data_IF_530294374574
#
_entry.id   IF_530294374574
#
_cell.length_a   1.000
_cell.length_b   1.000
_cell.length_c   1.000
_cell.angle_alpha   90.00
_cell.angle_beta   90.00
_cell.angle_gamma   90.00
#
_symmetry.space_group_name_H-M   'P 1'
#
loop_
_entity.id
_entity.type
_entity.pdbx_description
1 polymer ?
#
# COMPACT_ATOMS: atom_id res chain seq x y z
N UNK A 1 31.29 -23.58 37.30
CA UNK A 1 31.59 -24.74 36.49
C UNK A 1 33.25 -25.06 37.01
N UNK A 2 33.90 -23.96 38.07
CA UNK A 2 34.96 -24.97 38.29
C UNK A 2 34.46 -26.69 38.85
N UNK A 3 35.81 -27.48 38.10
CA UNK A 3 35.74 -28.82 38.33
C UNK A 3 34.81 -29.87 37.04
N UNK A 4 34.23 -28.83 36.20
CA UNK A 4 33.68 -29.17 34.94
C UNK A 4 35.09 -30.05 33.61
N UNK A 5 35.33 -30.72 34.09
CA UNK A 5 36.78 -30.99 33.55
C UNK A 5 36.17 -31.56 31.57
N UNK A 6 35.16 -31.71 31.54
CA UNK A 6 34.53 -32.76 30.34
C UNK A 6 33.91 -30.92 29.72
N UNK A 7 34.14 -29.94 30.10
CA UNK A 7 33.63 -28.78 29.30
C UNK A 7 34.99 -28.15 28.89
N UNK A 8 34.86 -28.20 27.26
CA UNK A 8 36.30 -27.90 26.35
C UNK A 8 36.10 -26.19 26.19
N UNK A 9 35.08 -26.08 26.36
CA UNK A 9 34.26 -24.75 25.50
C UNK A 9 33.36 -24.01 26.32
N UNK A 10 33.51 -22.28 26.28
CA UNK A 10 32.23 -21.80 26.43
C UNK A 10 31.96 -20.57 25.60
N UNK A 11 30.49 -20.08 25.65
CA UNK A 11 30.27 -18.96 24.96
C UNK A 11 29.83 -17.96 25.99
N UNK A 12 30.52 -16.79 26.24
CA UNK A 12 30.46 -15.64 27.13
C UNK A 12 29.09 -14.41 26.45
N UNK A 13 28.13 -14.77 26.75
CA UNK A 13 26.94 -13.13 25.69
C UNK A 13 27.91 -12.13 26.45
N UNK A 14 27.50 -10.91 25.61
CA UNK A 14 27.96 -9.46 25.71
C UNK A 14 27.55 -9.39 26.75
N UNK A 15 26.07 -9.70 26.85
CA UNK A 15 25.17 -9.23 28.05
C UNK A 15 25.72 -9.66 29.61
N UNK A 16 27.01 -10.27 29.69
CA UNK A 16 27.65 -10.60 30.99
C UNK A 16 28.49 -9.86 31.47
N UNK A 17 28.87 -9.14 32.53
CA UNK A 17 29.93 -7.93 32.92
C UNK A 17 30.47 -8.26 33.89
N UNK A 18 30.23 -9.24 34.18
CA UNK A 18 31.30 -9.70 35.55
C UNK A 18 31.61 -11.42 35.29
N UNK A 19 33.01 -11.79 35.44
CA UNK A 19 33.00 -13.42 35.53
C UNK A 19 33.74 -13.65 36.49
N UNK A 20 33.48 -14.80 37.84
CA UNK A 20 34.66 -14.74 38.93
C UNK A 20 35.53 -15.53 38.47
N UNK A 21 36.51 -15.98 39.53
CA UNK A 21 37.80 -16.22 38.84
C UNK A 21 37.60 -17.71 39.26
N UNK A 22 38.26 -18.80 38.41
CA UNK A 22 38.41 -20.00 37.95
C UNK A 22 36.58 -20.64 37.67
N UNK A 23 35.56 -19.24 37.36
CA UNK A 23 34.50 -20.37 36.68
C UNK A 23 34.37 -21.23 35.59
N UNK A 24 35.23 -21.30 34.95
CA UNK A 24 35.38 -22.18 33.76
C UNK A 24 36.93 -22.14 33.18
N UNK A 25 37.25 -23.42 32.69
CA UNK A 25 38.18 -23.98 32.30
C UNK A 25 39.18 -24.57 33.48
N UNK A 26 38.97 -24.71 34.57
CA UNK A 26 39.14 -25.15 35.79
C UNK A 26 39.18 -26.70 36.24
N UNK A 27 39.93 -28.01 36.71
CA UNK A 27 39.40 -28.43 37.29
C UNK A 27 39.04 -28.17 38.88
N UNK A 28 38.52 -29.75 40.02
CA UNK A 28 38.56 -28.82 41.27
C UNK A 28 39.95 -28.82 41.75
N UNK A 29 40.83 -29.06 41.08
CA UNK A 29 42.58 -28.38 41.91
C UNK A 29 42.81 -27.24 41.35
N UNK A 30 41.82 -26.51 40.49
CA UNK A 30 42.26 -24.90 40.37
C UNK A 30 43.70 -25.72 39.08
N UNK A 31 43.60 -26.60 38.46
CA UNK A 31 44.43 -27.12 37.15
C UNK A 31 43.66 -26.37 36.28
N UNK A 32 44.31 -25.29 34.82
CA UNK A 32 43.76 -25.12 33.82
C UNK A 32 43.10 -26.42 32.88
N UNK A 33 42.36 -27.04 32.08
CA UNK A 33 41.58 -27.74 31.49
C UNK A 33 42.62 -27.42 29.82
N UNK A 34 43.32 -28.43 29.62
CA UNK A 34 44.30 -28.30 28.75
C UNK A 34 43.30 -28.36 27.25
N UNK A 35 43.70 -27.00 26.64
CA UNK A 35 42.68 -26.64 25.15
C UNK A 35 41.32 -26.36 25.41
N UNK A 36 40.91 -25.76 26.61
CA UNK A 36 39.87 -25.42 27.00
C UNK A 36 39.74 -23.33 26.17
N UNK A 37 38.37 -23.06 25.38
CA UNK A 37 38.36 -22.15 24.69
C UNK A 37 37.34 -21.26 25.13
N UNK A 38 37.14 -20.15 25.06
CA UNK A 38 36.18 -19.08 25.02
C UNK A 38 35.78 -18.19 24.04
N UNK A 39 34.62 -18.53 23.97
CA UNK A 39 34.02 -17.81 22.98
C UNK A 39 33.50 -16.19 23.09
N UNK A 40 34.19 -15.28 22.83
CA UNK A 40 33.45 -13.94 23.44
C UNK A 40 33.47 -12.79 22.44
N UNK A 41 33.03 -11.62 23.05
CA UNK A 41 32.65 -10.74 22.18
C UNK A 41 33.97 -9.87 22.79
N UNK A 42 34.44 -8.67 21.72
CA UNK A 42 35.79 -7.67 21.90
C UNK A 42 35.18 -6.92 23.25
N UNK A 43 35.90 -6.35 23.88
CA UNK A 43 35.78 -5.50 24.56
C UNK A 43 34.90 -5.91 25.57
N UNK A 44 34.85 -7.53 25.85
CA UNK A 44 33.78 -7.96 26.97
C UNK A 44 34.49 -8.67 28.26
N UNK A 45 33.56 -8.98 29.22
CA UNK A 45 34.05 -9.79 30.41
C UNK A 45 34.47 -11.24 29.80
N UNK A 46 34.10 -11.63 29.23
CA UNK A 46 34.64 -12.84 28.42
C UNK A 46 35.88 -12.78 27.89
N UNK A 47 36.33 -11.83 27.31
CA UNK A 47 37.83 -11.20 26.36
C UNK A 47 39.01 -11.34 27.79
N UNK A 48 37.86 -10.81 28.43
CA UNK A 48 39.20 -10.15 30.00
C UNK A 48 39.49 -11.20 31.08
N UNK A 49 38.24 -11.88 30.82
CA UNK A 49 37.92 -13.67 31.57
C UNK A 49 39.07 -14.26 30.92
N UNK A 50 38.69 -14.33 29.42
CA UNK A 50 39.77 -15.35 28.59
C UNK A 50 41.19 -14.73 28.94
N UNK A 51 41.92 -13.63 28.69
CA UNK A 51 42.80 -12.61 28.76
C UNK A 51 43.84 -13.10 30.43
N UNK A 52 42.78 -12.90 30.92
CA UNK A 52 43.48 -12.95 32.57
C UNK A 52 43.80 -14.71 32.91
N UNK A 53 43.27 -15.63 32.25
CA UNK A 53 43.56 -16.54 32.61
C UNK A 53 44.00 -17.35 31.76
N UNK A 54 44.62 -16.42 30.85
CA UNK A 54 45.51 -17.14 29.52
C UNK A 54 44.73 -18.26 28.79
N UNK A 55 43.41 -18.29 28.49
CA UNK A 55 42.39 -18.84 27.36
C UNK A 55 42.56 -18.60 26.20
N UNK A 56 42.36 -19.60 25.12
CA UNK A 56 42.15 -19.09 23.61
C UNK A 56 41.30 -18.26 23.96
N UNK A 57 40.75 -17.02 23.38
CA UNK A 57 39.82 -15.91 22.66
C UNK A 57 39.60 -16.27 21.48
N UNK A 58 38.41 -16.97 21.47
CA UNK A 58 37.74 -16.97 20.02
C UNK A 58 36.86 -15.85 19.61
N UNK A 59 37.09 -14.55 19.19
CA UNK A 59 36.42 -13.57 19.53
C UNK A 59 35.32 -13.99 18.05
N UNK A 60 34.27 -13.92 18.50
CA UNK A 60 32.74 -13.78 18.25
C UNK A 60 32.91 -12.51 17.41
N UNK A 61 32.66 -12.59 16.05
CA UNK A 61 32.66 -11.41 15.29
C UNK A 61 30.96 -11.16 15.41
N UNK A 62 30.26 -10.21 15.59
CA UNK A 62 29.30 -9.91 15.45
C UNK A 62 28.90 -9.29 14.16
N UNK A 63 28.74 -9.85 12.71
CA UNK A 63 28.16 -8.83 11.94
C UNK A 63 27.26 -7.84 12.74
N UNK A 64 27.08 -7.00 12.40
CA UNK A 64 27.18 -5.55 11.95
C UNK A 64 26.43 -5.50 10.42
N UNK A 65 24.97 -5.42 10.40
CA UNK A 65 24.74 -4.94 9.11
C UNK A 65 24.13 -3.79 9.15
N UNK A 66 24.47 -2.87 8.15
CA UNK A 66 23.42 -1.81 8.35
C UNK A 66 21.71 -1.50 8.12
N UNK A 67 21.36 -0.46 8.94
CA UNK A 67 20.18 -0.42 8.53
C UNK A 67 19.90 -0.26 6.99
N UNK A 68 18.53 -0.01 6.95
CA UNK A 68 17.72 -0.19 5.34
C UNK A 68 17.85 1.36 5.22
N UNK A 69 18.20 1.91 4.20
CA UNK A 69 18.27 3.30 3.55
C UNK A 69 17.06 3.06 2.26
N UNK A 70 16.59 4.51 1.69
CA UNK A 70 16.02 4.57 1.14
C UNK A 70 14.57 4.15 0.82
N UNK A 71 13.75 3.38 2.29
CA UNK A 71 12.84 2.87 2.46
C UNK A 71 12.03 3.84 2.13
N UNK A 72 11.21 3.83 1.05
CA UNK A 72 9.89 4.92 0.68
C UNK A 72 8.78 4.20 -0.08
N UNK A 73 7.74 4.50 -0.04
CA UNK A 73 6.72 4.11 -0.51
C UNK A 73 6.37 4.61 -2.16
N UNK A 74 6.83 3.67 -3.36
CA UNK A 74 6.66 4.03 -4.75
C UNK A 74 5.43 3.92 -4.96
N UNK A 75 4.49 3.27 -5.14
CA UNK A 75 3.20 3.83 -5.56
C UNK A 75 2.41 3.23 -4.11
N UNK A 76 1.29 4.30 -4.46
CA UNK A 76 0.02 4.18 -3.32
C UNK A 76 -1.25 4.00 -3.86
N UNK A 77 -2.27 3.10 -3.67
CA UNK A 77 -3.23 2.98 -3.87
C UNK A 77 -4.14 2.96 -2.79
N UNK A 78 -5.75 2.82 -3.05
CA UNK A 78 -6.60 2.98 -1.75
C UNK A 78 -6.44 1.54 -0.72
N UNK A 79 -5.66 0.55 -1.74
CA UNK A 79 -5.96 -0.67 -0.39
C UNK A 79 -4.45 -1.73 -0.70
N UNK A 80 -3.29 -0.76 -0.97
CA UNK A 80 -2.23 -1.28 -1.02
C UNK A 80 -0.88 -0.49 -1.25
N UNK A 81 0.21 -0.58 -0.90
CA UNK A 81 1.31 0.25 -0.99
C UNK A 81 2.26 -0.40 -1.62
N UNK A 82 2.81 -0.07 -2.30
CA UNK A 82 4.31 -0.96 -3.29
C UNK A 82 5.60 -0.01 -2.22
N UNK A 83 6.40 -0.33 -1.50
CA UNK A 83 7.56 -0.43 -1.09
C UNK A 83 8.79 -0.78 -1.55
N UNK A 84 9.67 0.42 -1.68
CA UNK A 84 10.92 0.53 -2.27
C UNK A 84 11.95 1.20 -1.20
N UNK A 85 13.48 -0.06 -1.11
CA UNK A 85 14.55 0.40 -0.29
C UNK A 85 15.90 0.42 -0.72
N UNK A 86 16.97 0.73 -0.58
CA UNK A 86 18.72 0.40 -1.01
C UNK A 86 18.61 -0.92 -0.56
N UNK A 87 19.87 -1.55 -1.27
CA UNK A 87 19.94 -2.67 -1.06
C UNK A 87 20.98 -2.71 -0.12
N UNK A 88 21.18 -3.57 1.04
CA UNK A 88 22.30 -3.53 2.12
C UNK A 88 23.39 -4.31 1.74
N UNK A 89 24.22 -4.05 1.85
CA UNK A 89 25.80 -4.71 1.83
C UNK A 89 25.53 -6.31 2.98
N UNK A 90 26.07 -6.95 2.13
CA UNK A 90 26.22 -8.17 3.16
C UNK A 90 25.15 -8.80 3.63
N UNK A 91 23.63 -8.35 3.43
CA UNK A 91 22.53 -9.08 3.82
C UNK A 91 22.13 -10.06 2.96
N UNK A 92 21.83 -10.78 3.68
CA UNK A 92 21.32 -12.67 2.92
C UNK A 92 19.31 -12.08 2.29
N UNK A 93 18.76 -10.72 3.19
CA UNK A 93 17.59 -10.61 2.92
C UNK A 93 16.92 -9.62 3.92
N UNK A 94 15.38 -9.54 4.02
CA UNK A 94 14.81 -8.51 4.37
C UNK A 94 13.96 -9.10 4.68
N UNK A 95 12.93 -8.45 6.12
CA UNK A 95 11.85 -8.66 6.51
C UNK A 95 11.13 -7.08 6.71
N UNK A 96 9.69 -6.68 6.10
CA UNK A 96 8.92 -5.63 6.32
C UNK A 96 8.09 -6.14 7.59
N UNK A 97 7.46 -5.16 8.25
CA UNK A 97 6.57 -5.75 9.42
C UNK A 97 5.59 -4.32 9.31
N UNK A 98 4.44 -4.35 9.57
CA UNK A 98 3.24 -3.73 9.93
C UNK A 98 2.74 -3.80 10.94
N UNK A 99 2.48 -2.83 11.43
CA UNK A 99 2.03 -2.25 12.47
C UNK A 99 -0.01 -2.43 12.20
N UNK A 100 -0.43 -3.21 13.29
CA UNK A 100 -1.89 -4.01 13.11
C UNK A 100 -2.10 -3.96 14.56
N UNK A 101 -3.35 -3.98 14.68
CA UNK A 101 -3.78 -4.62 16.09
C UNK A 101 -3.37 -4.32 17.53
N UNK A 102 -2.14 -3.05 17.54
CA UNK A 102 -1.39 -3.03 18.77
C UNK A 102 -0.06 -3.62 18.70
N UNK A 103 0.41 -4.13 17.55
CA UNK A 103 1.50 -5.06 17.40
C UNK A 103 1.88 -5.22 15.92
N UNK A 104 3.56 -4.79 15.83
CA UNK A 104 3.90 -5.46 14.49
C UNK A 104 3.69 -6.75 13.92
N UNK A 105 3.50 -6.84 12.82
CA UNK A 105 3.07 -8.09 12.22
C UNK A 105 4.10 -8.16 10.85
N UNK A 106 4.90 -9.27 10.45
CA UNK A 106 5.27 -9.21 9.43
C UNK A 106 4.14 -9.21 8.10
N UNK A 107 4.36 -9.02 7.40
CA UNK A 107 4.08 -8.71 6.10
C UNK A 107 4.39 -9.01 4.94
N UNK A 108 6.22 -8.94 4.60
CA UNK A 108 7.22 -10.00 3.97
C UNK A 108 8.55 -9.73 4.42
N UNK A 109 8.99 -11.28 3.96
CA UNK A 109 9.81 -11.64 4.17
C UNK A 109 11.25 -12.30 2.68
N UNK A 110 11.96 -11.78 2.56
CA UNK A 110 12.86 -12.78 1.35
C UNK A 110 14.12 -13.31 2.03
N UNK A 111 14.56 -13.82 1.24
CA UNK A 111 15.96 -14.55 1.88
C UNK A 111 16.91 -14.12 0.30
N UNK A 112 16.74 -13.15 -0.75
CA UNK A 112 17.40 -12.45 -1.47
C UNK A 112 17.52 -11.56 -0.99
N UNK A 113 18.61 -11.03 -1.12
CA UNK A 113 19.34 -9.19 -0.90
C UNK A 113 18.94 -8.53 -2.61
N UNK A 114 18.84 -9.32 -3.79
CA UNK A 114 18.58 -8.72 -4.48
C UNK A 114 17.20 -8.07 -4.63
N UNK A 115 16.46 -8.51 -3.83
CA UNK A 115 14.76 -8.01 -3.89
C UNK A 115 14.98 -6.95 -3.10
N UNK A 116 14.44 -5.59 -4.21
CA UNK A 116 14.02 -4.41 -2.98
C UNK A 116 13.08 -3.97 -3.21
N UNK A 117 12.38 -4.38 -3.11
CA UNK A 117 10.67 -3.98 -3.04
C UNK A 117 9.56 -4.50 -2.82
N UNK A 118 8.37 -4.49 -2.36
CA UNK A 118 7.30 -5.47 -1.85
C UNK A 118 6.30 -4.57 -2.48
N UNK A 119 5.12 -5.31 -2.23
CA UNK A 119 4.00 -5.13 -2.04
C UNK A 119 3.20 -5.18 -1.02
N UNK A 120 2.70 -4.49 -0.16
CA UNK A 120 1.83 -4.58 1.58
C UNK A 120 0.39 -4.36 0.83
N UNK A 121 -0.78 -5.52 0.46
CA UNK A 121 -1.67 -5.14 0.30
C UNK A 121 -3.04 -5.58 1.24
N UNK A 122 -4.69 -5.36 1.07
CA UNK A 122 -5.20 -5.31 2.06
C UNK A 122 -5.64 -4.02 3.09
N UNK A 123 -5.20 -2.61 2.70
CA UNK A 123 -5.03 -1.50 3.71
C UNK A 123 -6.50 -1.13 3.29
N UNK A 124 -6.73 -0.42 4.34
CA UNK A 124 -8.07 0.25 4.27
C UNK A 124 -7.91 1.34 3.60
N UNK A 125 -9.10 1.98 2.44
CA UNK A 125 -8.61 3.36 2.25
C UNK A 125 -8.49 4.79 3.07
N UNK A 126 -7.35 6.15 2.72
CA UNK A 126 -7.72 6.92 3.26
C UNK A 126 -6.91 6.85 4.87
N UNK A 127 -6.28 6.00 5.13
CA UNK A 127 -6.18 5.57 6.50
C UNK A 127 -4.31 5.43 6.39
N UNK A 128 -3.64 6.27 7.58
CA UNK A 128 -2.55 5.64 7.75
C UNK A 128 -1.63 4.80 8.23
N UNK A 129 -0.70 3.64 7.98
CA UNK A 129 -0.26 2.97 8.18
C UNK A 129 1.45 3.60 9.15
N UNK A 130 2.00 2.46 10.34
CA UNK A 130 3.13 2.60 10.44
C UNK A 130 3.88 0.93 9.68
N UNK A 131 4.69 1.62 8.73
CA UNK A 131 5.51 0.19 8.63
C UNK A 131 6.89 0.33 9.14
N UNK A 132 7.97 -1.15 9.05
CA UNK A 132 9.29 -1.16 9.24
C UNK A 132 9.56 -1.97 8.75
N UNK A 133 11.01 -2.07 8.08
CA UNK A 133 12.16 -2.57 7.53
C UNK A 133 13.23 -2.78 8.39
N UNK A 134 13.68 -4.65 8.23
CA UNK A 134 14.97 -4.67 8.97
C UNK A 134 15.61 -5.20 7.82
N UNK A 135 17.24 -5.27 7.34
CA UNK A 135 17.88 -6.45 6.63
C UNK A 135 18.35 -7.41 7.91
N UNK A 136 18.77 -8.90 7.25
CA UNK A 136 19.55 -9.47 8.25
C UNK A 136 20.80 -10.44 7.38
N UNK A 137 21.43 -10.91 8.10
CA UNK A 137 22.22 -11.96 7.79
C UNK A 137 22.52 -13.34 8.71
N UNK A 138 22.33 -14.32 8.64
CA UNK A 138 22.20 -15.58 9.21
C UNK A 138 20.92 -14.77 9.97
N UNK A 139 22.30 -15.09 11.85
CA UNK A 139 21.24 -14.66 12.71
C UNK A 139 21.01 -13.34 13.36
N UNK A 140 21.83 -12.66 12.58
CA UNK A 140 22.09 -10.89 12.94
C UNK A 140 21.04 -10.07 11.84
N UNK A 141 20.62 -9.42 12.81
CA UNK A 141 19.47 -8.36 12.03
C UNK A 141 20.21 -6.90 12.05
N UNK A 142 19.61 -5.95 11.51
CA UNK A 142 20.10 -4.80 11.38
C UNK A 142 18.96 -3.84 12.91
N UNK A 143 19.39 -2.71 12.53
CA UNK A 143 18.37 -1.65 13.42
C UNK A 143 16.91 -1.77 12.42
N UNK A 144 15.81 -1.12 12.82
CA UNK A 144 14.28 -1.16 11.77
C UNK A 144 14.30 0.18 10.85
N UNK A 145 14.18 0.40 10.09
CA UNK A 145 13.98 1.99 9.60
C UNK A 145 12.74 1.85 9.12
N UNK A 146 11.98 2.88 9.53
CA UNK A 146 10.48 3.48 9.84
C UNK A 146 10.16 3.99 8.41
N UNK A 147 8.39 3.96 8.19
CA UNK A 147 8.07 4.59 6.88
C UNK A 147 6.36 5.15 8.02
N UNK A 148 6.04 5.94 7.72
CA UNK A 148 4.35 6.29 7.61
C UNK A 148 3.95 6.56 6.40
N UNK A 149 2.57 5.45 5.77
CA UNK A 149 2.17 5.71 4.47
C UNK A 149 0.78 5.92 4.67
N UNK A 150 0.26 6.69 4.34
CA UNK A 150 -1.52 7.19 3.92
C UNK A 150 -1.87 6.73 2.75
N UNK A 151 -2.75 5.85 2.31
CA UNK A 151 -3.16 5.10 1.57
C UNK A 151 -4.18 6.25 0.84
N UNK A 152 -4.62 6.47 -0.03
CA UNK A 152 -5.65 7.11 -1.26
C UNK A 152 -6.92 6.90 -0.67
N UNK A 153 -7.65 7.80 -0.59
CA UNK A 153 -9.41 7.46 -0.71
C UNK A 153 -9.56 6.36 -1.70
N UNK A 154 -10.66 5.41 -1.21
CA UNK A 154 -11.32 4.55 -1.83
C UNK A 154 -11.80 4.95 -3.29
N UNK A 155 -11.76 4.57 -4.26
CA UNK A 155 -12.51 5.01 -5.64
C UNK A 155 -14.16 4.99 -5.55
N UNK A 156 -14.43 5.34 -6.42
CA UNK A 156 -16.39 5.02 -6.82
C UNK A 156 -16.23 3.68 -7.34
N UNK A 157 -17.15 2.91 -6.96
CA UNK A 157 -17.78 1.46 -7.36
C UNK A 157 -18.88 1.78 -8.15
N UNK A 158 -19.12 1.00 -9.28
CA UNK A 158 -21.04 0.36 -9.68
C UNK A 158 -21.08 1.84 -10.64
N UNK A 159 -20.32 2.86 -11.31
CA UNK A 159 -20.62 3.78 -11.98
C UNK A 159 -20.99 3.44 -13.31
N UNK A 160 -22.18 3.82 -13.26
CA UNK A 160 -22.95 3.20 -14.44
C UNK A 160 -23.20 4.41 -15.37
N UNK A 161 -24.03 4.94 -16.85
CA UNK A 161 -24.93 5.34 -17.35
C UNK A 161 -25.93 4.51 -17.05
N UNK A 162 -27.06 4.90 -16.85
CA UNK A 162 -28.44 4.66 -17.32
C UNK A 162 -29.71 5.88 -17.40
N UNK A 163 -30.93 5.27 -17.52
CA UNK A 163 -31.77 6.48 -18.20
C UNK A 163 -31.69 7.51 -18.85
N UNK A 164 -30.96 6.62 -20.25
CA UNK A 164 -30.21 7.90 -21.38
C UNK A 164 -31.28 8.25 -22.23
N UNK A 165 -31.57 9.27 -22.10
CA UNK A 165 -32.62 9.62 -23.17
C UNK A 165 -31.89 10.63 -24.86
N UNK A 166 -32.93 11.27 -25.70
CA UNK A 166 -31.99 12.22 -26.60
C UNK A 166 -31.01 13.41 -25.59
N UNK A 167 -31.30 13.60 -25.08
CA UNK A 167 -30.97 15.27 -24.33
C UNK A 167 -30.00 14.74 -23.15
N UNK A 168 -30.08 13.45 -22.88
CA UNK A 168 -29.84 13.41 -20.75
C UNK A 168 -29.77 12.50 -20.74
N UNK A 169 -28.01 12.31 -19.74
CA UNK A 169 -27.68 10.45 -18.94
C UNK A 169 -27.66 10.91 -17.83
N UNK A 170 -28.33 10.15 -17.11
CA UNK A 170 -28.47 9.41 -15.46
C UNK A 170 -27.15 8.76 -15.73
N UNK A 171 -25.97 9.18 -14.47
CA UNK A 171 -24.86 8.51 -14.21
C UNK A 171 -25.89 8.34 -12.54
N UNK A 172 -24.96 7.07 -12.03
CA UNK A 172 -25.40 6.18 -11.10
C UNK A 172 -24.20 5.70 -10.89
N UNK A 173 -23.72 5.93 -9.41
CA UNK A 173 -22.38 4.70 -8.49
C UNK A 173 -23.12 4.51 -7.17
N UNK A 174 -22.22 3.59 -6.57
CA UNK A 174 -22.26 3.25 -5.23
C UNK A 174 -21.86 4.36 -4.30
N UNK A 175 -21.89 4.22 -3.06
CA UNK A 175 -21.81 4.85 -1.92
C UNK A 175 -20.55 4.38 -1.71
N UNK A 176 -19.45 5.41 -1.27
CA UNK A 176 -18.43 5.32 -0.66
C UNK A 176 -18.57 5.99 0.51
N UNK A 177 -18.77 5.17 2.12
CA UNK A 177 -18.29 5.73 3.25
C UNK A 177 -17.61 6.33 3.49
N UNK A 178 -16.24 6.59 3.69
CA UNK A 178 -15.51 6.90 3.62
C UNK A 178 -15.12 8.43 2.85
N UNK A 179 -16.26 8.81 1.98
CA UNK A 179 -16.18 9.78 0.97
C UNK A 179 -17.15 10.92 2.11
N UNK A 180 -16.48 12.48 1.36
CA UNK A 180 -17.24 13.46 2.06
C UNK A 180 -18.38 13.93 0.71
N UNK A 181 -18.14 14.07 -0.52
CA UNK A 181 -18.97 13.48 -1.59
C UNK A 181 -18.10 13.37 -2.77
N UNK A 182 -18.70 13.45 -4.03
CA UNK A 182 -18.27 13.61 -5.26
C UNK A 182 -18.07 14.69 -6.24
N UNK A 183 -16.83 14.44 -7.39
CA UNK A 183 -17.14 15.29 -8.22
C UNK A 183 -17.41 14.59 -9.37
N UNK A 184 -17.75 15.22 -10.28
CA UNK A 184 -18.63 14.86 -11.62
C UNK A 184 -17.89 15.25 -12.48
N UNK A 185 -17.53 14.88 -13.73
CA UNK A 185 -16.79 15.98 -14.41
C UNK A 185 -17.25 15.03 -15.69
N UNK A 186 -17.46 15.69 -17.34
CA UNK A 186 -17.59 15.77 -18.47
C UNK A 186 -16.42 15.88 -19.31
N UNK A 187 -16.03 15.17 -20.53
CA UNK A 187 -14.88 14.92 -21.36
C UNK A 187 -16.06 16.47 -22.35
N UNK A 188 -15.16 16.97 -22.79
CA UNK A 188 -15.60 18.43 -23.48
C UNK A 188 -14.66 19.36 -24.43
N UNK A 189 -14.55 19.47 -25.44
CA UNK A 189 -13.23 20.08 -26.03
C UNK A 189 -12.16 19.78 -25.86
N UNK A 190 -11.91 18.12 -25.92
CA UNK A 190 -9.96 17.77 -25.61
C UNK A 190 -10.09 17.59 -24.32
N UNK A 191 -10.64 17.92 -23.20
CA UNK A 191 -10.50 18.74 -21.89
C UNK A 191 -11.75 18.12 -20.96
N UNK A 192 -11.38 17.28 -19.57
CA UNK A 192 -12.47 16.93 -18.70
C UNK A 192 -12.84 18.24 -18.60
N UNK A 193 -13.46 18.45 -17.87
CA UNK A 193 -14.25 19.83 -17.40
C UNK A 193 -15.53 19.23 -16.16
N UNK A 194 -15.37 20.13 -14.97
CA UNK A 194 -16.21 19.77 -13.80
C UNK A 194 -17.51 20.05 -13.89
N UNK A 195 -18.72 19.49 -14.27
CA UNK A 195 -20.20 20.11 -14.03
C UNK A 195 -20.78 19.57 -12.75
N UNK A 196 -20.53 18.78 -11.55
CA UNK A 196 -21.30 19.08 -10.57
C UNK A 196 -19.84 18.45 -9.42
N UNK A 197 -20.65 19.05 -7.95
CA UNK A 197 -19.82 18.64 -6.72
C UNK A 197 -21.11 18.15 -6.29
N UNK A 198 -21.23 16.86 -5.51
CA UNK A 198 -21.89 16.89 -4.68
C UNK A 198 -21.40 16.72 -3.29
N UNK A 199 -22.18 17.77 -1.80
CA UNK A 199 -21.51 17.94 -0.58
C UNK A 199 -22.08 16.74 0.46
N UNK A 200 -22.50 15.88 -0.16
CA UNK A 200 -22.60 14.80 0.77
C UNK A 200 -22.37 13.06 0.06
N UNK A 201 -22.14 12.06 0.74
CA UNK A 201 -21.70 10.49 0.25
C UNK A 201 -23.44 9.82 -0.05
N UNK A 202 -24.15 10.87 0.33
CA UNK A 202 -25.77 10.05 -0.10
C UNK A 202 -26.18 10.56 -0.98
N UNK A 203 -25.60 11.27 -1.85
CA UNK A 203 -25.91 11.60 -3.61
C UNK A 203 -25.09 11.00 -4.39
N UNK A 204 -25.85 9.10 -4.30
CA UNK A 204 -25.27 8.59 -5.76
C UNK A 204 -25.55 9.07 -6.67
N UNK A 205 -26.31 9.68 -7.49
CA UNK A 205 -26.74 9.79 -8.99
C UNK A 205 -26.32 11.35 -9.39
N UNK A 206 -26.13 11.60 -10.95
CA UNK A 206 -25.98 12.90 -11.31
C UNK A 206 -27.06 12.83 -12.90
N UNK A 207 -28.11 13.80 -12.93
CA UNK A 207 -28.14 13.31 -14.65
C UNK A 207 -27.53 14.92 -15.10
N UNK A 208 -27.04 14.66 -15.96
CA UNK A 208 -26.18 15.28 -17.05
C UNK A 208 -27.67 15.53 -17.82
N UNK A 209 -28.13 17.08 -18.56
CA UNK A 209 -29.11 17.62 -19.08
C UNK A 209 -28.45 18.70 -20.49
N UNK A 210 -29.15 18.94 -21.39
CA UNK A 210 -28.67 19.89 -22.51
C UNK A 210 -27.50 18.89 -23.18
N UNK A 211 -28.07 17.88 -23.29
CA UNK A 211 -27.29 17.38 -24.32
C UNK A 211 -27.74 17.04 -25.74
N UNK A 212 -26.12 17.05 -26.58
CA UNK A 212 -27.15 16.81 -28.36
C UNK A 212 -27.49 15.47 -28.56
N UNK A 213 -28.70 14.86 -29.46
CA UNK A 213 -29.03 13.28 -29.72
C UNK A 213 -27.91 13.20 -30.44
N UNK A 214 -28.30 11.35 -30.37
CA UNK A 214 -27.07 10.61 -31.17
C UNK A 214 -25.77 10.96 -30.84
N UNK A 215 -25.17 11.23 -30.08
CA UNK A 215 -24.10 11.90 -29.48
C UNK A 215 -22.96 11.19 -28.86
N UNK A 216 -21.87 10.84 -28.97
CA UNK A 216 -21.25 9.60 -27.47
C UNK A 216 -20.78 11.01 -26.59
N UNK A 217 -20.45 10.61 -25.37
CA UNK A 217 -19.95 11.76 -24.42
C UNK A 217 -19.30 10.67 -23.36
N UNK A 218 -18.73 11.08 -22.95
CA UNK A 218 -17.61 10.73 -21.53
C UNK A 218 -17.16 11.11 -20.44
N UNK A 219 -17.99 11.00 -18.99
CA UNK A 219 -17.93 11.13 -17.87
C UNK A 219 -17.29 10.22 -16.79
N UNK A 220 -16.57 11.09 -15.81
CA UNK A 220 -16.00 10.70 -14.74
C UNK A 220 -16.59 11.76 -13.46
N UNK A 221 -16.07 9.73 -12.34
CA UNK A 221 -16.44 10.53 -10.99
C UNK A 221 -15.14 9.82 -10.48
N UNK A 222 -14.89 10.70 -9.47
CA UNK A 222 -13.82 10.78 -8.16
C UNK A 222 -14.64 11.21 -6.96
N UNK A 223 -14.68 10.15 -5.87
CA UNK A 223 -14.87 10.53 -4.38
C UNK A 223 -14.04 11.60 -3.93
N UNK A 224 -14.74 12.71 -3.02
CA UNK A 224 -13.24 13.46 -2.19
C UNK A 224 -13.82 13.41 -0.48
N UNK A 225 -12.68 13.63 0.24
CA UNK A 225 -12.54 13.74 1.71
C UNK A 225 -11.83 14.50 1.98
N UNK A 226 -12.84 15.76 2.99
CA UNK A 226 -12.35 16.80 4.00
C UNK A 226 -11.87 16.67 4.95
N UNK A 227 -10.46 16.69 5.25
CA UNK A 227 -10.10 16.03 6.68
C UNK A 227 -9.15 17.56 6.94
N UNK A 228 -9.88 18.30 8.34
CA UNK A 228 -9.11 19.44 9.09
C UNK A 228 -8.43 20.55 8.02
N UNK A 229 -9.41 20.37 6.65
CA UNK A 229 -8.59 21.49 5.73
C UNK A 229 -7.85 21.17 4.77
N UNK A 230 -7.41 19.73 4.85
CA UNK A 230 -6.97 19.00 3.41
C UNK A 230 -7.74 18.61 2.75
N UNK A 231 -8.03 18.88 1.44
CA UNK A 231 -8.56 17.39 0.84
C UNK A 231 -8.20 16.38 -0.41
N UNK A 232 -8.34 15.17 -0.06
CA UNK A 232 -7.89 14.08 -0.47
C UNK A 232 -8.55 14.01 -1.13
N UNK A 233 -8.13 12.88 -2.21
CA UNK A 233 -8.89 12.75 -3.88
C UNK A 233 -9.12 11.32 -3.92
N UNK A 234 -9.92 10.46 -4.51
CA UNK A 234 -9.75 9.12 -5.11
C UNK A 234 -9.07 9.28 -7.00
N UNK A 235 -8.43 8.10 -6.88
CA UNK A 235 -8.63 8.11 -8.51
C UNK A 235 -10.16 8.66 -9.16
N UNK A 236 -10.27 8.69 -10.66
CA UNK A 236 -11.48 8.82 -11.25
C UNK A 236 -11.89 7.60 -11.90
N UNK A 237 -13.06 7.13 -12.10
CA UNK A 237 -14.02 5.82 -12.72
C UNK A 237 -14.53 6.60 -14.01
N UNK A 238 -14.56 5.86 -14.86
CA UNK A 238 -14.90 6.86 -16.66
C UNK A 238 -15.84 5.57 -16.96
N UNK A 239 -16.74 6.22 -17.09
CA UNK A 239 -18.23 5.71 -18.02
C UNK A 239 -18.74 6.14 -19.35
N UNK A 240 -18.86 5.67 -20.44
CA UNK A 240 -19.01 5.97 -21.68
C UNK A 240 -21.22 5.88 -21.92
N UNK A 241 -21.25 6.82 -22.40
CA UNK A 241 -22.85 6.58 -23.51
C UNK A 241 -22.98 7.85 -24.14
N UNK A 242 -23.56 7.13 -25.16
CA UNK A 242 -24.53 7.68 -26.53
C UNK A 242 -25.60 8.17 -25.78
N UNK A 243 -26.07 9.87 -26.11
CA UNK A 243 -28.00 9.65 -26.40
C UNK A 243 -28.65 9.15 -27.42
N UNK A 244 -29.88 8.74 -27.35
CA UNK A 244 -30.52 8.32 -28.21
C UNK A 244 -30.88 9.44 -28.93
N UNK A 245 -31.58 8.67 -30.10
CA UNK A 245 -32.43 9.89 -31.35
C UNK A 245 -33.29 10.32 -30.78
N UNK A 246 -33.77 12.16 -31.12
CA UNK A 246 -35.00 12.42 -30.11
C UNK A 246 -35.83 12.00 -31.12
N UNK A 247 -37.31 12.47 -30.43
CA UNK A 247 -38.55 11.27 -31.08
C UNK A 247 -39.30 12.56 -32.05
N UNK A 248 -39.92 11.77 -32.84
CA UNK A 248 -40.04 12.76 -33.94
C UNK A 248 -41.15 13.69 -33.45
N UNK A 249 -41.01 15.04 -34.25
CA UNK A 249 -42.00 16.36 -34.15
C UNK A 249 -43.08 16.50 -34.86
N UNK A 250 -43.69 17.29 -34.43
CA UNK A 250 -44.64 17.67 -34.94
C UNK A 250 -45.48 17.01 -36.08
N UNK A 251 -45.21 15.21 -35.59
CA UNK A 251 -46.42 14.71 -36.48
C UNK A 251 -47.90 14.89 -36.44
N UNK A 252 -48.57 14.94 -37.72
CA UNK A 252 -50.26 14.93 -37.69
C UNK A 252 -50.46 14.80 -38.81
N UNK A 253 -51.54 14.30 -38.82
CA UNK A 253 -52.79 13.66 -40.31
C UNK A 253 -52.94 14.99 -40.92
N UNK A 254 -52.50 15.18 -42.08
CA UNK A 254 -52.71 15.86 -43.32
C UNK A 254 -53.93 15.64 -44.25
N UNK A 255 -54.18 14.22 -44.51
CA UNK A 255 -55.57 13.73 -45.60
C UNK A 255 -55.32 12.37 -44.72
N UNK A 256 -56.94 12.56 -44.88
CA UNK A 256 -57.46 10.99 -44.08
C UNK A 256 -58.32 10.54 -45.93
N UNK A 257 -58.43 9.78 -46.48
CA UNK A 257 -59.42 8.96 -47.53
C UNK A 257 -59.75 7.84 -46.91
N UNK A 258 -60.76 7.07 -47.80
CA UNK A 258 -61.04 5.88 -47.43
C UNK A 258 -60.41 4.47 -47.28
N UNK A 259 -59.20 4.78 -48.35
CA UNK A 259 -58.07 4.05 -48.19
C UNK A 259 -56.88 4.27 -47.85
N UNK A 260 -56.28 5.38 -46.89
CA UNK A 260 -55.28 5.87 -46.81
C UNK A 260 -55.02 6.72 -46.15
N UNK A 261 -54.03 6.98 -44.96
CA UNK A 261 -53.73 8.21 -44.52
C UNK A 261 -52.52 9.11 -44.68
N UNK A 262 -51.96 9.86 -45.21
CA UNK A 262 -51.02 10.67 -45.05
C UNK A 262 -50.35 11.42 -43.80
N UNK A 263 -49.44 11.13 -43.30
CA UNK A 263 -48.61 11.87 -42.26
C UNK A 263 -47.78 12.87 -42.58
N UNK A 264 -47.47 13.86 -41.91
CA UNK A 264 -46.47 14.33 -42.00
C UNK A 264 -45.87 14.62 -40.58
N UNK A 265 -44.13 14.73 -40.92
CA UNK A 265 -43.76 15.40 -39.40
C UNK A 265 -42.84 16.05 -39.86
N UNK A 266 -42.27 17.03 -38.36
CA UNK A 266 -40.32 17.21 -39.01
C UNK A 266 -39.70 16.48 -39.40
N UNK A 267 -38.60 17.03 -39.88
CA UNK A 267 -37.41 16.03 -40.13
C UNK A 267 -36.48 15.80 -38.86
N UNK A 268 -35.82 14.81 -38.32
CA UNK A 268 -34.65 14.74 -37.73
C UNK A 268 -33.57 14.59 -38.34
N UNK A 269 -32.24 15.84 -38.44
CA UNK A 269 -31.23 15.32 -39.35
C UNK A 269 -30.60 14.52 -38.64
N UNK A 270 -30.68 13.81 -37.51
CA UNK A 270 -29.56 12.69 -37.15
C UNK A 270 -30.36 10.97 -37.65
N UNK A 271 -31.60 11.05 -37.92
CA UNK A 271 -32.14 9.82 -38.35
C UNK A 271 -31.52 9.24 -39.72
N UNK A 272 -31.70 8.48 -39.94
CA UNK A 272 -30.80 7.89 -41.05
C UNK A 272 -32.34 6.83 -42.11
N UNK A 273 -33.53 6.98 -41.74
CA UNK A 273 -34.62 6.44 -42.00
C UNK A 273 -35.72 6.54 -40.85
#
# INVERSE_FOLDING_TARGET
FCGCTALLSVKIPKSVTAIGSHAFGYNESYTKTAGFKVYCYKNSAGEKYANDNGFICETVSVTTIDAVTGFDADKVTSGSATLKWDKVSGADGYAVELYTGGKWNEVFRTSDSSVTSCTVGSLKGNSTYSLRIRAFAGTAYSDYTRLAVKTKLAGVTGLKAQGVTATAVKLDWARNAGATGYIIEQYKGGKWTQIAVTKNNYTLTFTVKGLAECTPYSFRVKAYKNDGGKTNYSDYVTVKASTLLGTVKNAKVTLVTGSWITLEWAKNDKATG
#
